data_IF_774755228231
#
_entry.id   IF_774755228231
#
_cell.length_a   1.000
_cell.length_b   1.000
_cell.length_c   1.000
_cell.angle_alpha   90.00
_cell.angle_beta   90.00
_cell.angle_gamma   90.00
#
_symmetry.space_group_name_H-M   'P 1'
#
loop_
_entity.id
_entity.type
_entity.pdbx_description
1 polymer ?
#
# COMPACT_ATOMS: atom_id res chain seq x y z
N UNK A 1 -10.88 -30.20 -25.21
CA UNK A 1 -10.00 -29.10 -25.28
C UNK A 1 -9.93 -28.07 -23.63
N UNK A 2 -8.98 -28.21 -22.89
CA UNK A 2 -9.09 -27.52 -21.73
C UNK A 2 -9.17 -26.09 -21.49
N UNK A 3 -9.22 -24.81 -21.24
CA UNK A 3 -9.08 -23.64 -20.64
C UNK A 3 -8.18 -23.19 -21.23
N UNK A 4 -8.39 -22.31 -21.80
CA UNK A 4 -7.31 -21.47 -22.04
C UNK A 4 -6.61 -20.45 -21.20
N UNK A 5 -5.82 -19.90 -20.99
CA UNK A 5 -4.61 -19.46 -19.51
C UNK A 5 -5.25 -18.04 -19.50
N UNK A 6 -5.88 -17.48 -20.47
CA UNK A 6 -6.57 -16.37 -19.67
C UNK A 6 -7.81 -16.26 -19.18
N UNK A 7 -8.51 -17.30 -19.03
CA UNK A 7 -9.90 -18.01 -18.82
C UNK A 7 -9.71 -18.66 -17.09
N UNK A 8 -8.63 -18.92 -16.55
CA UNK A 8 -8.22 -19.60 -15.76
C UNK A 8 -9.31 -19.37 -14.80
N UNK A 9 -9.30 -18.31 -14.14
CA UNK A 9 -10.20 -17.24 -13.36
C UNK A 9 -11.68 -17.74 -13.21
N UNK A 10 -12.23 -18.17 -14.39
CA UNK A 10 -13.93 -18.32 -15.25
C UNK A 10 -14.26 -19.62 -13.88
N UNK A 11 -13.81 -20.45 -13.66
CA UNK A 11 -13.87 -21.61 -12.46
C UNK A 11 -14.83 -21.47 -11.37
N UNK A 12 -14.30 -20.11 -10.75
CA UNK A 12 -14.91 -19.49 -9.79
C UNK A 12 -15.92 -18.88 -10.12
N UNK A 13 -16.55 -18.65 -10.81
CA UNK A 13 -17.76 -17.85 -11.15
C UNK A 13 -19.02 -18.23 -10.58
N UNK A 14 -19.30 -20.17 -10.26
CA UNK A 14 -20.44 -20.61 -10.18
C UNK A 14 -20.00 -21.54 -8.51
N UNK A 15 -18.93 -21.10 -8.10
CA UNK A 15 -18.76 -21.75 -6.69
C UNK A 15 -18.28 -20.48 -5.41
N UNK A 16 -19.51 -19.99 -4.63
CA UNK A 16 -19.58 -19.00 -4.22
C UNK A 16 -18.45 -18.45 -2.67
N UNK A 17 -18.40 -20.22 -2.41
CA UNK A 17 -17.24 -20.03 -1.16
C UNK A 17 -15.77 -20.08 -1.97
N UNK A 18 -15.40 -19.93 -3.33
CA UNK A 18 -14.43 -19.97 -3.88
C UNK A 18 -14.29 -18.14 -4.24
N UNK A 19 -15.64 -17.73 -4.67
CA UNK A 19 -15.32 -16.76 -5.36
C UNK A 19 -15.63 -15.86 -4.06
N UNK A 20 -16.05 -15.87 -3.00
CA UNK A 20 -15.54 -15.00 -1.61
C UNK A 20 -14.28 -15.42 -1.28
N UNK A 21 -13.30 -16.32 -0.96
CA UNK A 21 -11.92 -16.32 -0.62
C UNK A 21 -10.70 -15.76 -1.55
N UNK A 22 -11.45 -14.86 -2.93
CA UNK A 22 -10.51 -14.33 -3.61
C UNK A 22 -10.52 -13.40 -3.62
N UNK A 23 -11.65 -12.49 -3.31
CA UNK A 23 -11.51 -11.11 -2.92
C UNK A 23 -10.48 -10.57 -1.31
N UNK A 24 -11.28 -11.57 -0.20
CA UNK A 24 -9.76 -11.93 1.08
C UNK A 24 -8.65 -12.01 0.09
N UNK A 25 -8.01 -13.18 -0.03
CA UNK A 25 -6.82 -13.37 -0.34
C UNK A 25 -5.97 -12.55 -1.81
N UNK A 26 -7.00 -11.13 -2.40
CA UNK A 26 -6.35 -10.45 -3.51
C UNK A 26 -6.44 -9.03 -2.39
N UNK A 27 -7.16 -8.63 -1.34
CA UNK A 27 -7.31 -7.93 -0.27
C UNK A 27 -5.99 -7.95 0.41
N UNK A 28 -5.68 -9.44 1.07
CA UNK A 28 -4.38 -9.49 1.84
C UNK A 28 -3.05 -8.58 1.71
N UNK A 29 -2.90 -9.46 0.12
CA UNK A 29 -1.33 -8.82 -0.71
C UNK A 29 -1.75 -7.27 -0.72
N UNK A 30 -2.80 -6.61 -0.83
CA UNK A 30 -2.93 -5.12 -1.40
C UNK A 30 -2.50 -4.50 0.33
N UNK A 31 -2.97 -5.23 1.17
CA UNK A 31 -3.08 -4.27 2.48
C UNK A 31 -1.04 -4.51 2.89
N UNK A 32 -0.93 -5.86 2.64
CA UNK A 32 0.81 -6.21 2.96
C UNK A 32 1.29 -4.72 2.01
N UNK A 33 1.20 -5.05 0.76
CA UNK A 33 1.73 -4.02 0.31
C UNK A 33 2.00 -2.85 0.61
N UNK A 34 0.77 -2.30 1.14
CA UNK A 34 0.50 -0.31 1.79
C UNK A 34 1.55 -0.45 2.68
N UNK A 35 1.59 -1.86 3.75
CA UNK A 35 1.94 -1.75 5.11
C UNK A 35 4.07 -1.82 4.90
N UNK A 36 4.12 -2.71 3.97
CA UNK A 36 5.62 -2.67 3.96
C UNK A 36 6.50 -1.19 2.80
N UNK A 37 5.45 -0.55 2.32
CA UNK A 37 5.54 0.23 1.55
C UNK A 37 5.69 1.89 2.16
N UNK A 38 5.25 1.58 3.03
CA UNK A 38 5.18 2.49 4.44
C UNK A 38 6.15 2.63 5.21
N UNK A 39 6.23 1.32 5.93
CA UNK A 39 7.51 0.64 6.49
C UNK A 39 8.52 1.32 5.80
N UNK A 40 9.38 1.02 4.47
CA UNK A 40 10.39 1.32 3.55
C UNK A 40 10.74 2.75 3.83
N UNK A 41 9.47 3.60 3.46
CA UNK A 41 9.61 4.96 3.37
C UNK A 41 9.58 5.48 4.54
N UNK A 42 9.34 4.92 5.87
CA UNK A 42 9.66 5.39 6.82
C UNK A 42 11.42 5.19 7.05
N UNK A 43 11.61 4.18 6.74
CA UNK A 43 13.33 3.54 7.32
C UNK A 43 13.94 4.68 6.24
N UNK A 44 13.86 5.19 5.19
CA UNK A 44 14.51 5.88 4.21
C UNK A 44 14.00 7.57 4.20
N UNK A 45 13.21 8.00 4.84
CA UNK A 45 12.46 9.16 4.91
C UNK A 45 13.28 10.58 5.74
N UNK A 46 14.15 11.41 5.39
CA UNK A 46 14.56 11.97 6.46
C UNK A 46 13.80 13.50 6.58
N UNK A 47 13.22 13.39 7.67
CA UNK A 47 12.52 14.48 8.02
C UNK A 47 13.02 16.10 8.58
N UNK A 48 14.64 15.93 8.33
CA UNK A 48 15.30 17.52 8.83
C UNK A 48 15.11 18.84 8.28
N UNK A 49 14.56 18.57 6.74
CA UNK A 49 14.15 19.74 6.42
C UNK A 49 13.07 19.50 5.45
N UNK A 50 12.09 19.96 6.13
CA UNK A 50 11.00 20.13 5.36
C UNK A 50 10.62 21.29 4.32
N UNK A 51 11.31 22.58 3.97
CA UNK A 51 11.79 23.75 3.04
C UNK A 51 12.16 23.00 1.97
N UNK A 52 13.71 22.25 2.49
CA UNK A 52 14.36 22.53 0.95
C UNK A 52 14.50 20.71 0.77
N UNK A 53 14.18 19.49 1.64
CA UNK A 53 13.97 18.46 1.68
C UNK A 53 12.87 18.00 1.82
N UNK A 54 11.43 18.36 1.36
CA UNK A 54 10.24 18.01 1.61
C UNK A 54 9.90 16.39 1.06
N UNK A 55 8.97 15.28 1.25
CA UNK A 55 8.59 14.14 0.76
C UNK A 55 8.66 14.37 -0.74
N UNK A 56 8.02 15.01 -1.81
CA UNK A 56 8.10 14.84 -3.00
C UNK A 56 9.37 14.67 -3.28
N UNK A 57 10.39 15.60 -2.72
CA UNK A 57 12.04 15.43 -3.54
C UNK A 57 12.75 14.23 -3.09
N UNK A 58 12.11 13.36 -2.27
CA UNK A 58 12.61 12.21 -1.33
C UNK A 58 12.06 10.97 -2.15
N UNK A 59 10.97 11.20 -2.98
CA UNK A 59 10.19 10.08 -3.73
C UNK A 59 9.23 9.62 -2.97
N UNK A 60 9.00 10.08 -1.79
CA UNK A 60 8.01 9.76 -1.18
C UNK A 60 6.24 9.31 -1.87
N UNK A 61 6.14 7.92 -1.99
CA UNK A 61 4.43 8.07 -2.90
C UNK A 61 3.41 7.53 -1.62
N UNK A 62 3.66 6.80 -0.78
CA UNK A 62 2.65 6.36 0.79
C UNK A 62 2.06 7.69 1.73
N UNK A 63 3.60 8.12 2.07
CA UNK A 63 3.36 8.85 3.52
C UNK A 63 2.45 10.43 2.90
N UNK A 64 2.57 10.92 1.82
CA UNK A 64 1.54 11.84 1.00
C UNK A 64 0.44 11.48 1.22
N UNK A 65 -0.34 10.42 1.21
CA UNK A 65 -1.80 10.04 1.52
C UNK A 65 -2.10 9.89 2.95
N UNK A 66 -1.07 9.46 3.35
CA UNK A 66 -1.16 9.76 4.95
C UNK A 66 -1.33 10.56 5.31
N UNK A 67 -0.48 11.89 5.01
CA UNK A 67 -0.56 12.78 5.54
C UNK A 67 -1.78 14.40 5.06
N UNK A 68 -2.07 13.86 3.86
CA UNK A 68 -3.74 13.81 3.50
C UNK A 68 -4.75 13.83 4.63
N UNK A 69 -4.70 12.57 5.15
CA UNK A 69 -5.67 12.31 6.32
C UNK A 69 -5.23 12.65 7.76
N UNK A 70 -4.25 13.65 7.78
CA UNK A 70 -4.02 14.35 9.00
C UNK A 70 -3.07 13.63 10.02
N UNK A 71 -2.59 12.05 9.23
CA UNK A 71 -1.19 11.58 10.32
C UNK A 71 -0.25 12.06 9.54
N UNK A 72 0.47 12.96 10.66
CA UNK A 72 1.74 13.91 10.71
C UNK A 72 2.74 13.67 11.92
N UNK A 73 2.27 12.98 12.42
CA UNK A 73 3.28 12.98 13.82
C UNK A 73 3.61 11.58 13.81
N UNK A 74 5.10 11.37 14.06
CA UNK A 74 6.07 10.25 14.25
C UNK A 74 5.67 10.21 15.54
N UNK A 75 6.00 8.65 16.33
CA UNK A 75 6.24 8.19 17.03
C UNK A 75 7.81 8.42 17.82
N UNK A 76 8.93 8.60 16.70
CA UNK A 76 9.97 8.98 17.26
C UNK A 76 10.52 10.78 17.35
N UNK A 77 8.83 11.71 17.72
CA UNK A 77 8.94 12.74 18.17
C UNK A 77 9.43 13.81 17.16
N UNK A 78 8.83 13.28 15.46
CA UNK A 78 8.80 14.09 14.43
C UNK A 78 8.09 14.66 14.11
N UNK A 79 7.38 15.85 13.47
CA UNK A 79 6.39 15.87 12.59
C UNK A 79 6.58 16.12 11.11
N UNK A 80 5.86 16.16 10.34
CA UNK A 80 6.10 16.33 8.67
C UNK A 80 5.66 18.18 8.36
N UNK A 81 5.61 18.79 9.24
CA UNK A 81 5.41 20.54 9.18
C UNK A 81 6.84 21.20 10.03
#
# INVERSE_FOLDING_TARGET
MGLPWYRVHTIGLNDPGRLLSVPIIHTAPVAGWVGSMALYELAIFDPSDPVLGPMWRQCMFVIPFMTRLEITNSWVCWSIT
#
